data_IF_312826243756
#
_entry.id   IF_312826243756
#
_cell.length_a   1.000
_cell.length_b   1.000
_cell.length_c   1.000
_cell.angle_alpha   90.00
_cell.angle_beta   90.00
_cell.angle_gamma   90.00
#
_symmetry.space_group_name_H-M   'P 1'
#
loop_
_entity.id
_entity.type
_entity.pdbx_description
1 polymer ?
#
# COMPACT_ATOMS: atom_id res chain seq x y z
N UNK A 1 57.78 -5.92 -28.70
CA UNK A 1 56.66 -4.77 -29.09
C UNK A 1 55.13 -5.19 -29.36
N UNK A 2 54.39 -4.97 -28.55
CA UNK A 2 52.70 -5.38 -28.66
C UNK A 2 52.34 -6.17 -27.59
N UNK A 3 52.30 -5.40 -26.71
CA UNK A 3 51.12 -5.12 -25.12
C UNK A 3 49.82 -4.92 -25.60
N UNK A 4 48.76 -5.82 -26.23
CA UNK A 4 47.44 -5.53 -26.31
C UNK A 4 46.13 -5.35 -25.25
N UNK A 5 46.37 -4.26 -25.13
CA UNK A 5 45.23 -3.87 -24.02
C UNK A 5 43.67 -4.56 -24.19
N UNK A 6 43.35 -4.95 -23.67
CA UNK A 6 41.79 -5.40 -23.48
C UNK A 6 41.11 -4.65 -22.71
N UNK A 7 40.49 -3.59 -23.19
CA UNK A 7 39.51 -2.72 -22.65
C UNK A 7 38.52 -3.52 -22.15
N UNK A 8 38.75 -4.14 -20.61
CA UNK A 8 37.31 -4.79 -20.06
C UNK A 8 36.01 -3.76 -20.04
N UNK A 9 35.20 -3.44 -21.16
CA UNK A 9 33.74 -2.57 -20.65
C UNK A 9 33.23 -2.79 -20.00
N UNK A 10 33.23 -1.52 -19.00
CA UNK A 10 32.50 -1.43 -17.51
C UNK A 10 31.40 -1.52 -17.89
N UNK A 11 30.44 -2.89 -18.04
CA UNK A 11 29.03 -2.53 -18.57
C UNK A 11 28.07 -2.20 -17.05
N UNK A 12 28.19 -1.14 -17.08
CA UNK A 12 27.46 -1.09 -15.60
C UNK A 12 25.36 -1.04 -15.87
N UNK A 13 25.42 -2.08 -15.54
CA UNK A 13 23.93 -2.65 -15.49
C UNK A 13 23.49 -2.15 -13.99
N UNK A 14 23.19 -0.78 -14.25
CA UNK A 14 21.99 -0.40 -13.30
C UNK A 14 21.13 -1.29 -13.16
N UNK A 15 20.93 -2.33 -12.24
CA UNK A 15 19.52 -3.16 -12.15
C UNK A 15 18.82 -1.96 -11.39
N UNK A 16 18.30 -1.27 -11.50
CA UNK A 16 17.17 -0.15 -10.81
C UNK A 16 16.27 -1.53 -10.74
N UNK A 17 16.28 -2.21 -9.22
CA UNK A 17 15.03 -2.52 -8.98
C UNK A 17 14.03 -1.85 -8.74
N UNK A 18 13.16 -2.16 -9.50
CA UNK A 18 11.48 -1.61 -9.14
C UNK A 18 10.58 -2.79 -8.19
N UNK A 19 10.74 -2.07 -7.14
CA UNK A 19 9.76 -2.77 -6.30
C UNK A 19 8.55 -2.45 -6.89
N UNK A 20 7.91 -2.97 -7.18
CA UNK A 20 6.31 -3.05 -7.77
C UNK A 20 5.67 -2.68 -5.92
N UNK A 21 5.65 -1.51 -5.88
CA UNK A 21 4.56 -1.60 -4.73
C UNK A 21 2.79 -1.82 -5.36
N UNK A 22 2.54 -2.84 -4.53
CA UNK A 22 1.61 -3.40 -5.00
C UNK A 22 0.53 -2.70 -4.76
N UNK A 23 -0.46 -2.32 -5.44
CA UNK A 23 -0.95 -1.11 -4.78
C UNK A 23 -2.49 -1.49 -4.42
N UNK A 24 -1.77 -1.45 -2.70
CA UNK A 24 -2.65 -2.08 -1.38
C UNK A 24 -3.86 -1.36 -1.28
N UNK A 25 -4.84 -1.88 -0.97
CA UNK A 25 -6.44 -1.60 -1.32
C UNK A 25 -6.57 -0.42 0.01
N UNK A 26 -6.60 1.03 -0.56
CA UNK A 26 -6.59 2.17 0.46
C UNK A 26 -7.96 2.87 1.07
N UNK A 27 -8.63 2.78 1.55
CA UNK A 27 -9.74 3.38 1.88
C UNK A 27 -9.22 4.86 3.11
N UNK A 28 -9.87 6.14 3.01
CA UNK A 28 -9.82 7.13 3.77
C UNK A 28 -11.64 7.15 3.75
N UNK A 29 -11.94 7.65 5.02
CA UNK A 29 -13.24 7.85 5.70
C UNK A 29 -13.23 9.29 6.45
N UNK A 30 -14.12 9.81 6.26
CA UNK A 30 -13.63 11.29 6.66
C UNK A 30 -15.66 11.40 7.46
N UNK A 31 -15.23 11.97 8.71
CA UNK A 31 -16.62 12.48 9.44
C UNK A 31 -16.29 13.88 10.19
N UNK A 32 -16.60 15.20 10.32
CA UNK A 32 -17.22 16.17 11.05
C UNK A 32 -15.36 16.61 11.44
N UNK A 33 -14.56 16.46 10.41
CA UNK A 33 -13.24 16.70 10.52
C UNK A 33 -12.32 15.75 11.13
N UNK A 34 -12.96 14.66 11.75
CA UNK A 34 -11.94 13.04 12.00
C UNK A 34 -11.97 12.79 10.74
N UNK A 35 -10.77 11.95 10.43
CA UNK A 35 -10.00 10.73 9.23
C UNK A 35 -10.15 9.47 9.94
N UNK A 36 -10.49 8.55 9.16
CA UNK A 36 -10.14 6.90 9.63
C UNK A 36 -9.93 6.63 8.67
N UNK A 37 -8.32 5.49 8.46
CA UNK A 37 -8.85 5.13 7.42
C UNK A 37 -8.11 3.24 7.08
N UNK A 38 -8.65 2.95 6.39
CA UNK A 38 -8.82 1.29 6.23
C UNK A 38 -7.90 0.91 5.19
N UNK A 39 -6.52 -0.07 5.07
CA UNK A 39 -5.77 -0.18 4.16
C UNK A 39 -5.55 -2.01 4.68
N UNK A 40 -5.36 -2.66 3.69
CA UNK A 40 -5.36 -4.22 3.05
C UNK A 40 -3.58 -4.17 3.22
N UNK A 41 -2.44 -5.10 4.32
CA UNK A 41 -1.25 -5.14 3.56
C UNK A 41 -1.13 -6.82 3.82
N UNK A 42 -0.14 -7.23 3.12
CA UNK A 42 0.01 -8.50 3.24
C UNK A 42 0.56 -8.90 5.11
N UNK A 43 0.56 -10.44 5.05
CA UNK A 43 0.27 -11.05 6.13
C UNK A 43 1.23 -11.32 6.46
N UNK A 44 1.71 -11.96 7.84
CA UNK A 44 3.07 -12.20 7.97
C UNK A 44 3.74 -12.96 6.99
N UNK A 45 5.70 -12.87 7.02
CA UNK A 45 5.63 -13.73 5.45
C UNK A 45 5.75 -13.30 4.30
N UNK A 46 4.87 -12.34 4.14
CA UNK A 46 4.27 -11.63 3.07
C UNK A 46 3.18 -13.40 2.35
N UNK A 47 2.41 -13.83 3.47
CA UNK A 47 1.49 -14.72 3.40
C UNK A 47 0.03 -14.24 3.69
N UNK A 48 -1.19 -14.34 2.92
CA UNK A 48 -2.42 -13.46 2.89
C UNK A 48 -2.07 -12.20 2.88
N UNK A 49 -3.36 -11.91 3.96
CA UNK A 49 -3.53 -10.32 3.82
C UNK A 49 -4.28 -10.35 5.48
N UNK A 50 -3.61 -8.90 5.78
CA UNK A 50 -4.24 -8.08 7.39
C UNK A 50 -4.84 -6.87 6.83
N UNK A 51 -6.09 -6.72 6.97
CA UNK A 51 -6.96 -5.34 7.67
C UNK A 51 -6.84 -4.34 8.58
N UNK A 52 -6.04 -3.14 8.30
CA UNK A 52 -5.58 -2.37 9.34
C UNK A 52 -6.65 -1.46 9.03
N UNK A 53 -7.16 -0.72 10.43
CA UNK A 53 -8.28 -0.02 10.46
C UNK A 53 -7.24 0.96 11.62
N UNK A 54 -7.42 2.19 10.62
CA UNK A 54 -6.45 3.62 11.72
C UNK A 54 -8.12 4.74 12.62
N UNK A 55 -7.12 4.15 13.92
CA UNK A 55 -8.33 5.35 14.64
C UNK A 55 -8.03 6.43 15.22
N UNK A 56 -7.72 7.85 15.36
CA UNK A 56 -6.79 8.55 15.75
C UNK A 56 -4.85 8.40 16.01
N UNK A 57 -4.87 7.82 14.99
CA UNK A 57 -3.65 7.20 14.59
C UNK A 57 -2.79 6.05 15.35
N UNK A 58 -3.87 5.31 15.76
CA UNK A 58 -3.46 4.10 16.12
C UNK A 58 -3.95 3.09 15.22
N UNK A 59 -3.17 2.30 14.50
CA UNK A 59 -3.10 1.14 13.88
C UNK A 59 -4.21 -0.20 14.56
N UNK A 60 -5.22 -1.26 14.05
CA UNK A 60 -5.44 -2.12 14.70
C UNK A 60 -5.92 -3.00 13.35
N UNK A 61 -5.71 -4.55 13.55
CA UNK A 61 -5.98 -5.61 12.98
C UNK A 61 -7.53 -5.99 13.11
N UNK A 62 -8.21 -5.55 11.98
CA UNK A 62 -9.63 -5.67 12.16
C UNK A 62 -10.06 -7.02 11.06
N UNK A 63 -9.42 -8.26 10.40
CA UNK A 63 -9.35 -8.88 9.61
C UNK A 63 -8.24 -9.07 9.43
N UNK A 64 -7.92 -10.77 8.85
CA UNK A 64 -6.98 -10.94 8.06
C UNK A 64 -7.77 -11.95 7.38
N UNK A 65 -7.03 -12.79 6.22
CA UNK A 65 -7.09 -13.12 5.01
C UNK A 65 -5.95 -14.65 4.58
N UNK A 66 -5.87 -15.56 4.89
CA UNK A 66 -5.27 -16.63 4.26
C UNK A 66 -4.32 -16.33 2.75
N UNK A 67 -5.70 -15.77 2.03
CA UNK A 67 -5.92 -15.40 0.34
C UNK A 67 -5.52 -14.48 -0.26
N UNK A 68 -4.90 -13.54 -1.07
CA UNK A 68 -4.40 -11.98 -1.39
C UNK A 68 -5.69 -11.51 -1.15
N UNK A 69 -6.89 -11.80 -1.90
CA UNK A 69 -8.57 -11.24 -1.94
C UNK A 69 -9.31 -11.54 -0.53
N UNK A 70 -8.59 -12.50 0.39
CA UNK A 70 -9.47 -12.56 1.47
C UNK A 70 -9.75 -11.19 2.24
N UNK A 71 -9.44 -10.25 2.04
CA UNK A 71 -9.54 -9.05 2.50
C UNK A 71 -10.46 -7.95 2.52
N UNK A 72 -10.37 -8.06 1.18
CA UNK A 72 -11.15 -7.20 0.40
C UNK A 72 -12.84 -7.04 1.32
N UNK A 73 -13.59 -8.44 1.42
CA UNK A 73 -14.88 -8.40 1.92
C UNK A 73 -15.01 -8.13 3.43
N UNK A 74 -13.77 -7.89 4.00
CA UNK A 74 -13.72 -7.67 4.82
C UNK A 74 -13.44 -5.95 5.43
N UNK A 75 -12.83 -5.21 4.50
CA UNK A 75 -12.80 -3.87 4.07
C UNK A 75 -13.65 -3.49 3.44
N UNK A 76 -14.87 -3.55 2.87
CA UNK A 76 -15.83 -3.39 2.31
C UNK A 76 -16.67 -3.32 3.48
N UNK A 77 -17.02 -4.32 4.24
CA UNK A 77 -17.81 -4.43 5.70
C UNK A 77 -17.48 -3.09 6.77
N UNK A 78 -16.21 -3.07 6.94
CA UNK A 78 -15.72 -1.92 7.65
C UNK A 78 -16.25 -0.68 7.15
N UNK A 79 -15.91 -1.03 5.92
CA UNK A 79 -16.70 0.55 4.80
C UNK A 79 -18.23 1.38 4.69
N UNK A 80 -18.45 0.04 4.72
CA UNK A 80 -20.11 0.13 4.51
C UNK A 80 -21.12 0.14 5.72
N UNK A 81 -20.05 0.06 7.57
CA UNK A 81 -20.58 0.27 8.96
C UNK A 81 -20.39 1.91 9.04
N UNK A 82 -19.10 2.42 8.38
CA UNK A 82 -18.67 4.01 8.72
C UNK A 82 -20.08 4.34 7.86
N UNK A 83 -19.51 4.13 6.58
CA UNK A 83 -21.02 4.94 5.97
C UNK A 83 -22.71 4.93 6.32
N UNK A 84 -22.68 4.07 7.10
CA UNK A 84 -24.20 3.51 8.10
C UNK A 84 -23.92 4.81 8.61
N UNK A 85 -23.24 5.18 9.47
CA UNK A 85 -22.71 6.25 10.60
C UNK A 85 -21.84 7.79 10.06
N UNK A 86 -22.43 7.84 8.71
CA UNK A 86 -22.59 9.03 7.83
C UNK A 86 -21.06 9.54 7.61
N UNK A 87 -20.18 8.66 8.04
CA UNK A 87 -19.27 8.90 7.26
C UNK A 87 -19.12 8.84 5.93
N UNK A 88 -18.21 9.74 4.92
CA UNK A 88 -17.53 9.82 3.92
C UNK A 88 -16.09 9.08 3.29
N UNK A 89 -16.47 7.55 2.79
CA UNK A 89 -15.50 6.61 2.28
C UNK A 89 -15.44 7.49 1.13
N UNK A 90 -13.54 7.02 0.65
CA UNK A 90 -13.12 6.83 -0.18
C UNK A 90 -12.11 5.70 -0.87
N UNK A 91 -12.23 4.77 -1.94
CA UNK A 91 -10.84 4.35 -2.21
C UNK A 91 -9.87 5.62 -2.78
N UNK A 92 -8.75 5.04 -2.64
CA UNK A 92 -7.34 5.84 -3.07
C UNK A 92 -6.22 4.81 -3.86
N UNK A 93 -6.58 4.97 -4.94
CA UNK A 93 -6.41 4.05 -6.23
C UNK A 93 -4.59 4.06 -6.58
N UNK A 94 -4.32 5.87 -6.17
CA UNK A 94 -2.95 6.12 -6.18
C UNK A 94 -2.97 7.38 -5.65
N UNK A 95 -1.16 7.51 -4.65
CA UNK A 95 -1.35 8.54 -4.25
C UNK A 95 -0.07 8.98 -5.06
N UNK A 96 -0.57 10.32 -5.82
CA UNK A 96 0.53 11.33 -6.59
C UNK A 96 0.64 12.22 -5.85
N UNK A 97 2.25 11.21 -5.19
CA UNK A 97 2.96 12.47 -4.63
C UNK A 97 3.92 13.50 -5.75
N UNK A 98 2.94 14.80 -5.75
CA UNK A 98 3.15 16.15 -6.44
C UNK A 98 4.81 16.59 -5.19
N UNK A 99 5.78 16.07 -5.20
CA UNK A 99 7.12 16.40 -4.59
C UNK A 99 7.30 17.52 -5.44
N UNK A 100 7.32 18.70 -4.80
CA UNK A 100 7.80 20.13 -4.77
C UNK A 100 8.97 20.24 -4.28
N UNK A 101 9.90 20.35 -4.72
CA UNK A 101 11.23 19.89 -4.70
C UNK A 101 11.41 21.50 -4.02
N UNK A 102 11.49 22.12 -2.89
CA UNK A 102 11.56 23.92 -2.17
C UNK A 102 13.33 23.43 -1.61
#
# INVERSE_FOLDING_TARGET
MKFSLIAIGFSLCCVSGVYASNPQSYVICKNAGVARTIRIEPGPNDKGCEVLYTKGGIDQIVGSGEQSNGCDPVLEKVKANLEKHWWKCRHISSVTTNFSED
#
